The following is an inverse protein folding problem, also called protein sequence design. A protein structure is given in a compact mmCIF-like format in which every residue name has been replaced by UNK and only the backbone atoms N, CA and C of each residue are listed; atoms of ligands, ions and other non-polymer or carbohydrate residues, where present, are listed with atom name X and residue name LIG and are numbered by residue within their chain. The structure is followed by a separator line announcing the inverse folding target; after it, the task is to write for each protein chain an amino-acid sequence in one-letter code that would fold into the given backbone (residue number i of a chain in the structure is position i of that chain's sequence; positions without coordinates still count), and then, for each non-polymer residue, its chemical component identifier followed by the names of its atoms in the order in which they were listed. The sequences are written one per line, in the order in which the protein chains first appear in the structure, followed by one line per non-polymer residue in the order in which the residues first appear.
data_IF_694073244912
#
_entry.id   IF_694073244912
#
_cell.length_a   1.000
_cell.length_b   1.000
_cell.length_c   1.000
_cell.angle_alpha   90.00
_cell.angle_beta   90.00
_cell.angle_gamma   90.00
#
_symmetry.space_group_name_H-M   'P 1'
#
loop_
_entity.id
_entity.type
_entity.pdbx_description
1 polymer ?
#
# COMPACT_ATOMS: atom_id res chain seq x y z
N UNK A 1 2.38 29.58 -47.84
CA UNK A 1 3.77 29.91 -47.25
C UNK A 1 4.07 29.27 -45.91
N UNK A 2 5.52 28.63 -46.02
CA UNK A 2 6.07 28.62 -44.80
C UNK A 2 5.64 27.52 -43.67
N UNK A 3 6.03 26.58 -43.92
CA UNK A 3 7.56 25.37 -44.13
C UNK A 3 7.48 25.48 -42.50
N UNK A 4 7.62 24.11 -42.15
CA UNK A 4 7.96 22.99 -40.71
C UNK A 4 9.27 23.31 -39.92
N UNK A 5 8.98 23.43 -38.56
CA UNK A 5 9.99 22.68 -37.88
C UNK A 5 10.59 23.17 -36.85
N UNK A 6 11.08 22.34 -35.61
CA UNK A 6 12.21 22.39 -34.55
C UNK A 6 12.15 23.54 -33.48
N UNK A 7 12.32 23.39 -32.30
CA UNK A 7 12.86 22.18 -31.18
C UNK A 7 12.82 22.86 -30.00
N UNK A 8 12.91 22.37 -28.63
CA UNK A 8 13.79 22.14 -27.10
C UNK A 8 12.83 22.79 -26.19
N UNK A 9 12.64 22.24 -25.09
CA UNK A 9 13.19 22.31 -23.85
C UNK A 9 14.28 23.36 -23.74
N UNK A 10 13.79 24.20 -22.29
CA UNK A 10 14.87 24.76 -21.64
C UNK A 10 13.92 24.71 -19.87
N UNK A 11 14.75 23.56 -19.31
CA UNK A 11 14.74 23.35 -17.49
C UNK A 11 15.47 25.11 -17.12
N UNK A 12 14.99 25.10 -15.91
CA UNK A 12 14.65 26.78 -15.48
C UNK A 12 15.80 26.27 -14.33
N UNK A 13 16.68 26.46 -14.05
CA UNK A 13 17.61 26.10 -12.83
C UNK A 13 17.88 27.65 -12.33
N UNK A 14 17.63 27.71 -11.72
CA UNK A 14 17.88 29.81 -10.57
C UNK A 14 19.14 29.43 -9.52
N UNK A 15 20.07 28.86 -9.70
CA UNK A 15 21.21 29.85 -8.90
C UNK A 15 21.57 30.18 -7.45
N UNK A 16 22.33 29.19 -7.21
CA UNK A 16 23.47 29.16 -5.70
C UNK A 16 24.17 30.73 -6.01
N UNK A 17 24.35 31.42 -4.82
CA UNK A 17 25.34 32.31 -4.36
C UNK A 17 25.26 32.85 -3.13
N UNK A 18 25.68 32.20 -1.84
CA UNK A 18 26.73 33.01 -1.30
C UNK A 18 26.84 33.38 -0.13
N UNK A 19 27.48 33.55 0.99
CA UNK A 19 27.37 34.58 2.11
C UNK A 19 28.75 34.00 2.59
N UNK A 20 29.76 34.87 2.95
CA UNK A 20 31.31 34.60 3.77
C UNK A 20 31.55 34.85 5.63
N UNK A 21 32.32 34.19 5.98
CA UNK A 21 33.64 34.44 6.54
C UNK A 21 33.24 35.12 7.74
N UNK A 22 33.27 33.90 8.71
CA UNK A 22 34.84 33.96 9.88
C UNK A 22 34.53 33.47 11.00
N UNK A 23 34.87 33.09 12.00
CA UNK A 23 35.88 33.42 13.56
C UNK A 23 35.32 32.02 14.06
N UNK A 24 36.49 31.01 14.97
CA UNK A 24 36.45 30.04 15.64
C UNK A 24 35.49 30.77 17.18
N UNK A 25 35.11 29.69 18.46
CA UNK A 25 34.55 29.81 19.06
C UNK A 25 34.07 28.17 19.63
N UNK A 26 34.15 28.26 20.65
CA UNK A 26 34.01 26.81 21.70
C UNK A 26 32.57 27.00 22.04
N UNK A 27 32.12 25.50 22.95
CA UNK A 27 31.61 25.00 23.90
C UNK A 27 29.66 25.66 23.88
N UNK A 28 29.14 24.85 23.82
CA UNK A 28 28.11 24.73 25.08
C UNK A 28 26.31 23.96 23.99
N UNK A 29 25.74 23.12 24.56
CA UNK A 29 24.46 22.64 25.18
C UNK A 29 23.33 22.04 23.46
N UNK A 30 23.24 20.83 24.01
CA UNK A 30 21.95 20.82 23.23
C UNK A 30 20.86 20.78 23.93
N UNK A 31 19.64 21.15 23.69
CA UNK A 31 18.67 20.53 21.88
C UNK A 31 18.00 21.28 21.35
N UNK A 32 17.29 21.47 20.56
CA UNK A 32 15.86 21.96 20.16
C UNK A 32 14.54 20.78 19.27
N UNK A 33 14.01 21.06 20.09
CA UNK A 33 13.24 19.24 19.36
C UNK A 33 12.32 19.95 19.01
N UNK A 34 12.69 19.59 17.21
CA UNK A 34 11.39 19.93 15.87
C UNK A 34 10.56 18.54 16.37
N UNK A 35 9.58 18.94 17.11
CA UNK A 35 8.56 18.00 17.24
C UNK A 35 7.74 18.17 16.15
N UNK A 36 8.17 17.22 14.85
CA UNK A 36 7.50 17.28 13.65
C UNK A 36 6.15 16.44 13.82
N UNK A 37 4.94 16.75 14.22
CA UNK A 37 4.00 15.37 14.79
C UNK A 37 3.77 14.65 13.33
N UNK A 38 4.49 13.56 13.01
CA UNK A 38 4.36 12.81 12.22
C UNK A 38 3.85 11.40 12.60
N UNK A 39 2.17 12.28 13.42
CA UNK A 39 1.61 10.88 14.03
C UNK A 39 0.12 10.58 13.11
N UNK A 40 -0.43 11.01 12.05
CA UNK A 40 -1.55 10.66 10.99
C UNK A 40 -0.99 10.20 10.15
N UNK A 41 0.24 9.62 9.84
CA UNK A 41 0.65 8.69 8.24
C UNK A 41 1.13 7.31 9.21
N UNK A 42 1.41 7.22 10.04
CA UNK A 42 2.09 6.12 10.65
C UNK A 42 1.34 5.00 10.92
N UNK A 43 0.03 5.74 11.19
CA UNK A 43 -0.78 4.65 11.83
C UNK A 43 -2.31 4.11 10.62
N UNK A 44 -1.61 4.82 9.44
CA UNK A 44 -2.52 4.08 8.29
C UNK A 44 -1.82 3.14 7.32
N UNK A 45 -1.08 2.64 8.15
CA UNK A 45 -0.32 1.43 6.98
C UNK A 45 0.17 0.26 7.47
N UNK A 46 -0.37 -1.08 7.28
CA UNK A 46 -0.05 -2.01 8.03
C UNK A 46 1.76 -2.10 7.89
N UNK A 47 2.06 -3.08 9.13
CA UNK A 47 3.28 -3.57 8.74
C UNK A 47 3.44 -4.93 7.62
N UNK A 48 4.67 -5.40 7.05
CA UNK A 48 4.60 -6.56 6.66
C UNK A 48 4.65 -7.52 8.09
N UNK A 49 3.97 -8.78 7.42
CA UNK A 49 4.71 -9.97 8.62
C UNK A 49 5.66 -10.37 8.58
N UNK A 50 6.17 -10.49 9.88
CA UNK A 50 7.65 -11.27 9.80
C UNK A 50 7.88 -12.60 9.88
N UNK A 51 8.60 -13.06 8.42
CA UNK A 51 8.46 -14.10 7.63
C UNK A 51 9.29 -14.95 8.50
N UNK A 52 9.08 -16.26 8.72
CA UNK A 52 10.13 -17.09 9.83
C UNK A 52 11.18 -17.60 9.06
N UNK A 53 12.11 -17.29 10.12
CA UNK A 53 13.15 -18.22 9.29
C UNK A 53 13.03 -19.50 8.92
N UNK A 54 12.38 -20.71 8.61
CA UNK A 54 12.28 -21.55 7.73
C UNK A 54 11.85 -21.53 6.71
N UNK A 55 11.74 -19.94 6.19
CA UNK A 55 10.84 -20.07 4.94
C UNK A 55 11.95 -19.20 4.11
N UNK A 56 12.81 -20.37 3.26
CA UNK A 56 13.84 -19.15 2.86
C UNK A 56 13.82 -18.76 1.14
N UNK A 57 12.74 -19.42 0.39
CA UNK A 57 12.40 -19.45 -0.97
C UNK A 57 11.86 -18.10 -1.40
N UNK A 58 12.40 -16.97 -1.80
CA UNK A 58 11.77 -15.73 -2.45
C UNK A 58 10.06 -15.54 -2.94
N UNK A 59 9.68 -17.02 -3.66
CA UNK A 59 8.36 -16.99 -4.00
C UNK A 59 7.56 -17.49 -3.00
N UNK A 60 8.04 -18.14 -1.89
CA UNK A 60 7.11 -18.92 -0.60
C UNK A 60 7.27 -17.85 0.82
N UNK A 61 7.83 -16.89 0.74
CA UNK A 61 8.53 -15.42 1.30
C UNK A 61 6.91 -14.96 0.88
N UNK A 62 6.54 -14.38 -0.47
CA UNK A 62 5.68 -13.66 -1.10
C UNK A 62 4.18 -14.25 -0.53
N UNK A 63 4.07 -15.32 -0.68
CA UNK A 63 3.63 -16.16 -0.46
C UNK A 63 2.75 -16.07 1.19
N UNK A 64 3.99 -16.16 1.88
CA UNK A 64 3.42 -16.24 3.20
C UNK A 64 3.03 -14.40 3.43
N UNK A 65 3.34 -13.51 2.90
CA UNK A 65 3.25 -12.25 3.21
C UNK A 65 1.96 -11.68 3.06
N UNK A 66 1.05 -11.99 1.58
CA UNK A 66 -0.13 -11.96 1.25
C UNK A 66 -0.88 -12.73 1.65
N UNK A 67 -0.76 -14.22 2.34
CA UNK A 67 -1.64 -14.97 3.10
C UNK A 67 -1.84 -13.92 4.46
N UNK A 68 -0.80 -13.59 5.23
CA UNK A 68 -0.59 -13.12 6.28
C UNK A 68 -0.78 -12.13 6.76
N UNK A 69 -0.96 -10.86 5.59
CA UNK A 69 -0.91 -9.68 4.95
C UNK A 69 -2.03 -8.72 6.34
N UNK A 70 -3.28 -9.36 6.69
CA UNK A 70 -4.38 -8.78 7.48
C UNK A 70 -4.72 -9.63 9.11
N UNK A 71 -2.94 -10.30 9.21
CA UNK A 71 -2.96 -10.87 10.68
C UNK A 71 -3.00 -10.20 11.79
N UNK A 72 -2.85 -9.08 11.59
CA UNK A 72 -2.61 -8.02 12.65
C UNK A 72 -3.61 -7.17 12.60
N UNK A 73 -4.73 -6.96 11.96
CA UNK A 73 -5.99 -6.27 11.72
C UNK A 73 -7.15 -7.20 12.64
N UNK A 74 -7.47 -6.08 13.75
CA UNK A 74 -8.71 -6.85 14.49
C UNK A 74 -10.09 -6.35 13.36
N UNK A 75 -10.49 -7.28 12.62
CA UNK A 75 -12.27 -7.31 11.78
C UNK A 75 -13.04 -6.87 12.82
N UNK A 76 -12.68 -7.14 13.98
CA UNK A 76 -14.01 -6.85 14.81
C UNK A 76 -14.14 -5.32 15.74
N UNK A 77 -13.31 -4.47 15.22
CA UNK A 77 -12.90 -2.91 15.55
C UNK A 77 -14.25 -2.26 13.83
N UNK A 78 -15.21 -2.55 14.70
CA UNK A 78 -16.37 -1.82 13.89
C UNK A 78 -15.76 -0.61 12.90
N UNK A 79 -15.22 0.01 14.28
CA UNK A 79 -14.81 1.63 13.86
C UNK A 79 -13.93 1.64 12.51
N UNK A 80 -12.63 1.17 12.74
CA UNK A 80 -11.98 0.69 12.06
C UNK A 80 -12.14 0.11 10.44
N UNK A 81 -12.88 -1.00 10.52
CA UNK A 81 -13.17 -1.77 9.17
C UNK A 81 -14.04 -1.38 8.72
N UNK A 82 -14.57 -0.36 8.65
CA UNK A 82 -15.49 0.97 8.00
C UNK A 82 -14.93 1.96 8.00
N UNK A 83 -13.75 2.07 8.04
CA UNK A 83 -12.82 3.43 7.33
C UNK A 83 -12.26 3.10 6.32
N UNK A 84 -13.16 3.68 5.27
CA UNK A 84 -13.02 3.43 3.88
C UNK A 84 -11.70 4.47 3.39
N UNK A 85 -10.87 5.28 3.76
CA UNK A 85 -9.62 5.47 3.59
C UNK A 85 -8.43 4.86 4.26
N UNK A 86 -8.92 4.11 5.50
CA UNK A 86 -7.76 3.25 6.09
C UNK A 86 -7.54 1.98 5.19
N UNK A 87 -9.11 1.22 4.84
CA UNK A 87 -9.60 -0.23 4.48
C UNK A 87 -8.73 0.49 2.52
N UNK A 88 -9.40 1.18 2.11
CA UNK A 88 -8.55 1.40 0.36
C UNK A 88 -7.47 1.18 0.51
N UNK A 89 -6.78 2.32 1.31
CA UNK A 89 -5.02 2.23 1.32
C UNK A 89 -4.56 1.31 1.99
N UNK A 90 -4.79 0.13 2.55
CA UNK A 90 -4.23 -0.96 3.19
C UNK A 90 -4.73 -2.05 2.06
N UNK A 91 -5.80 -1.62 1.52
CA UNK A 91 -6.76 -2.70 -0.02
C UNK A 91 -5.01 -2.55 -1.06
N UNK A 92 -5.02 -1.57 -1.36
CA UNK A 92 -4.22 -1.07 -2.81
C UNK A 92 -2.76 -1.65 -1.89
N UNK A 93 -2.11 -1.10 -1.17
CA UNK A 93 -0.49 -1.88 -0.57
C UNK A 93 -0.77 -2.94 -1.09
N UNK A 94 -1.95 -3.76 -0.01
CA UNK A 94 -2.16 -5.30 -0.44
C UNK A 94 -1.96 -5.69 -1.68
N UNK A 95 -2.44 -5.27 -2.47
CA UNK A 95 -2.62 -5.45 -4.00
C UNK A 95 -1.43 -5.59 -4.69
N UNK A 96 -0.52 -4.46 -4.45
CA UNK A 96 0.65 -4.36 -4.51
C UNK A 96 1.70 -5.50 -4.82
N UNK A 97 0.99 -6.34 -3.84
CA UNK A 97 2.35 -7.81 -3.52
C UNK A 97 1.86 -8.59 -4.70
N UNK A 98 0.28 -8.77 -4.82
CA UNK A 98 -0.39 -9.84 -5.22
C UNK A 98 0.17 -10.42 -6.34
N UNK A 99 0.77 -9.59 -7.63
CA UNK A 99 1.57 -9.77 -9.00
C UNK A 99 2.82 -10.56 -8.48
N UNK A 100 3.44 -10.74 -7.48
CA UNK A 100 4.43 -11.51 -7.12
C UNK A 100 4.21 -13.27 -6.53
N UNK A 101 2.75 -13.21 -5.75
CA UNK A 101 2.66 -14.37 -5.48
C UNK A 101 2.21 -15.28 -6.67
N UNK A 102 2.28 -16.29 -6.09
CA UNK A 102 1.81 -17.91 -6.78
C UNK A 102 0.71 -17.80 -7.06
N UNK A 103 -0.29 -18.46 -7.91
CA UNK A 103 -1.82 -18.20 -8.07
C UNK A 103 -2.68 -19.33 -7.11
N UNK A 104 -1.81 -20.06 -6.62
CA UNK A 104 -2.39 -20.74 -5.15
C UNK A 104 -3.09 -20.15 -3.99
N UNK A 105 -1.39 -19.26 -3.66
CA UNK A 105 -1.22 -17.78 -2.92
C UNK A 105 -2.26 -17.24 -2.68
N UNK A 106 -1.98 -16.61 -4.01
CA UNK A 106 -3.29 -15.25 -4.12
C UNK A 106 -4.76 -15.80 -3.87
N UNK A 107 -5.00 -17.28 -4.54
CA UNK A 107 -6.68 -17.60 -4.04
C UNK A 107 -6.72 -17.65 -2.31
N UNK A 108 -5.56 -18.30 -1.37
CA UNK A 108 -5.79 -18.69 -0.18
C UNK A 108 -5.46 -17.29 0.40
N UNK A 109 -5.27 -16.42 -0.03
CA UNK A 109 -5.33 -14.51 0.68
C UNK A 109 -6.23 -14.02 0.37
N UNK A 110 -6.61 -13.50 -0.58
CA UNK A 110 -8.10 -13.70 -0.92
C UNK A 110 -9.39 -14.02 -0.10
N UNK A 111 -9.07 -15.76 0.23
CA UNK A 111 -10.24 -16.46 1.21
C UNK A 111 -10.07 -16.21 2.17
N UNK A 112 -8.83 -15.97 2.75
CA UNK A 112 -8.47 -15.41 4.42
C UNK A 112 -8.97 -13.69 4.42
N UNK A 113 -8.45 -13.29 3.60
CA UNK A 113 -9.15 -11.82 3.47
C UNK A 113 -10.77 -11.55 3.83
N UNK A 114 -11.03 -12.20 2.97
CA UNK A 114 -12.84 -12.55 2.73
C UNK A 114 -13.31 -12.97 3.92
N UNK A 115 -12.76 -13.89 4.14
CA UNK A 115 -13.42 -14.87 6.11
C UNK A 115 -13.47 -13.81 6.94
N UNK A 116 -12.35 -12.83 6.87
CA UNK A 116 -11.83 -12.65 8.16
C UNK A 116 -12.68 -11.11 8.09
N UNK A 117 -13.15 -10.30 6.79
CA UNK A 117 -13.79 -8.94 6.82
C UNK A 117 -15.45 -9.63 6.82
N UNK A 118 -15.68 -11.10 6.82
CA UNK A 118 -17.22 -11.47 7.25
C UNK A 118 -17.69 -11.37 8.35
N UNK A 119 -17.03 -10.78 9.60
CA UNK A 119 -17.58 -10.72 10.85
C UNK A 119 -19.09 -9.99 11.07
N UNK A 120 -18.60 -8.70 9.96
CA UNK A 120 -19.90 -7.77 9.63
C UNK A 120 -20.34 -7.48 8.56
N UNK A 121 -21.27 -7.97 7.84
CA UNK A 121 -21.77 -7.87 6.53
C UNK A 121 -21.18 -6.31 5.27
N UNK A 122 -21.54 -5.14 6.80
CA UNK A 122 -20.83 -4.08 6.12
C UNK A 122 -19.24 -3.74 5.67
N UNK A 123 -18.63 -4.43 6.34
CA UNK A 123 -16.87 -4.33 6.31
C UNK A 123 -16.90 -5.80 5.10
N UNK A 124 -17.40 -6.60 5.11
CA UNK A 124 -17.23 -7.69 3.93
C UNK A 124 -17.76 -6.83 2.59
N UNK A 125 -18.75 -5.85 2.57
CA UNK A 125 -19.32 -5.51 1.21
C UNK A 125 -18.37 -4.29 0.99
N UNK A 126 -17.82 -3.37 1.79
CA UNK A 126 -16.60 -3.03 1.58
C UNK A 126 -15.08 -3.08 0.42
N UNK A 127 -15.27 -4.52 1.38
CA UNK A 127 -13.93 -5.26 0.57
C UNK A 127 -14.38 -5.95 -0.69
N UNK A 128 -15.63 -6.27 -0.53
CA UNK A 128 -16.08 -6.76 -2.29
C UNK A 128 -16.19 -5.62 -3.20
N UNK A 129 -16.63 -4.49 -2.92
CA UNK A 129 -16.67 -3.17 -3.29
C UNK A 129 -14.99 -2.79 -3.68
N UNK A 130 -14.45 -2.67 -2.92
CA UNK A 130 -12.80 -2.28 -3.52
C UNK A 130 -12.15 -3.02 -4.21
N UNK A 131 -12.73 -4.63 -3.95
CA UNK A 131 -12.40 -6.17 -5.06
C UNK A 131 -12.68 -5.31 -6.69
N UNK A 132 -14.00 -4.86 -6.63
CA UNK A 132 -14.41 -4.86 -7.95
C UNK A 132 -14.09 -3.74 -8.20
N UNK A 133 -13.41 -2.40 -8.00
CA UNK A 133 -13.10 -1.01 -7.77
C UNK A 133 -11.90 -0.98 -8.45
N UNK A 134 -10.99 -2.00 -7.82
CA UNK A 134 -9.42 -2.15 -8.60
C UNK A 134 -9.12 -3.51 -9.35
N UNK A 135 -9.94 -4.28 -9.26
CA UNK A 135 -9.54 -5.49 -9.76
C UNK A 135 -10.32 -5.75 -11.27
N UNK A 136 -11.75 -5.34 -11.31
CA UNK A 136 -12.20 -5.13 -12.39
C UNK A 136 -12.72 -4.46 -13.07
N UNK A 137 -12.96 -2.84 -12.31
CA UNK A 137 -13.52 -1.78 -13.26
C UNK A 137 -11.89 -1.64 -14.27
N UNK A 138 -12.71 -0.56 -15.39
CA UNK A 138 -12.15 -0.98 -17.33
C UNK A 138 -11.07 0.60 -16.63
N UNK A 139 -11.18 1.42 -15.37
CA UNK A 139 -10.35 2.35 -15.36
C UNK A 139 -9.31 2.81 -14.58
N UNK A 140 -9.29 0.92 -13.84
CA UNK A 140 -8.44 0.75 -13.13
C UNK A 140 -7.16 0.47 -13.24
N UNK A 141 -6.09 0.72 -12.69
CA UNK A 141 -4.14 0.83 -13.24
C UNK A 141 -3.87 -0.59 -12.90
N UNK A 142 -4.74 -1.01 -11.80
CA UNK A 142 -4.59 -2.51 -11.36
C UNK A 142 -5.42 -3.65 -11.50
N UNK A 143 -6.16 -3.08 -12.85
CA UNK A 143 -7.49 -3.85 -13.42
C UNK A 143 -6.57 -5.69 -13.71
N UNK A 144 -7.45 -6.62 -13.16
CA UNK A 144 -6.53 -7.64 -13.69
C UNK A 144 -7.97 -9.15 -13.76
N UNK A 145 -8.26 -9.27 -14.81
CA UNK A 145 -9.57 -10.24 -14.83
C UNK A 145 -9.14 -11.74 -14.01
N UNK A 146 -8.00 -12.35 -14.18
CA UNK A 146 -7.65 -13.32 -13.11
C UNK A 146 -8.18 -12.93 -11.98
N UNK A 147 -7.04 -12.39 -11.40
CA UNK A 147 -6.90 -11.51 -9.69
C UNK A 147 -8.52 -11.43 -9.45
N UNK A 148 -9.42 -10.50 -10.44
CA UNK A 148 -10.61 -10.65 -10.15
C UNK A 148 -11.70 -11.73 -9.86
N UNK A 149 -11.01 -12.54 -10.56
CA UNK A 149 -11.81 -14.49 -11.18
C UNK A 149 -11.68 -15.27 -9.38
N UNK A 150 -9.94 -14.74 -8.98
CA UNK A 150 -10.17 -15.64 -7.84
C UNK A 150 -10.41 -14.92 -6.57
N UNK A 151 -10.61 -13.44 -6.70
CA UNK A 151 -10.82 -12.52 -6.06
C UNK A 151 -12.51 -12.59 -5.15
N UNK A 152 -13.54 -12.66 -6.53
CA UNK A 152 -14.90 -13.02 -6.92
C UNK A 152 -15.12 -14.71 -6.39
N UNK A 153 -14.48 -15.55 -7.00
CA UNK A 153 -14.38 -16.97 -5.88
C UNK A 153 -14.68 -16.93 -4.76
N UNK A 154 -13.37 -16.74 -3.81
CA UNK A 154 -13.13 -16.32 -2.35
C UNK A 154 -14.55 -15.39 -1.54
N UNK A 155 -15.08 -14.52 -2.62
CA UNK A 155 -16.59 -13.81 -1.97
C UNK A 155 -17.32 -15.25 -2.05
N UNK A 156 -18.03 -15.65 -2.93
CA UNK A 156 -19.08 -16.78 -3.31
C UNK A 156 -18.52 -17.66 -1.71
N UNK A 157 -17.55 -18.05 -1.25
CA UNK A 157 -17.52 -19.26 -0.95
C UNK A 157 -17.29 -19.06 0.53
N UNK A 158 -17.05 -17.70 1.24
CA UNK A 158 -17.55 -17.27 2.73
C UNK A 158 -18.23 -17.66 3.16
#
# INVERSE_FOLDING_TARGET
MKHHVIISIAALMTLSACGSKGTSGSEGQTPVDLAVTTDSMENMVFPLPQIPSTISKPEDQIGFIVIHFWDNFDFSDKEKSLNLTFMERNFVDYLTLIPAAMTEDRRMAFSELIKRASVYPETRSLIIGLGEKYLNDPDSPMKNAEYYVDFAEAAKGS
#
